data_IF_445870008711
#
_entry.id   IF_445870008711
#
_cell.length_a   1.000
_cell.length_b   1.000
_cell.length_c   1.000
_cell.angle_alpha   90.00
_cell.angle_beta   90.00
_cell.angle_gamma   90.00
#
_symmetry.space_group_name_H-M   'P 1'
#
loop_
_entity.id
_entity.type
_entity.pdbx_description
1 polymer ?
#
# COMPACT_ATOMS: atom_id res chain seq x y z
N UNK A 1 -13.51 -29.55 -5.93
CA UNK A 1 -13.38 -28.52 -5.17
C UNK A 1 -13.32 -29.03 -3.90
N UNK A 2 -12.20 -28.15 -3.21
CA UNK A 2 -11.92 -28.01 -1.74
C UNK A 2 -12.85 -27.85 -0.54
N UNK A 3 -13.07 -28.79 0.34
CA UNK A 3 -14.52 -29.08 0.98
C UNK A 3 -14.56 -27.65 1.99
N UNK A 4 -13.54 -26.90 2.31
CA UNK A 4 -13.67 -25.61 2.82
C UNK A 4 -13.09 -24.29 2.58
N UNK A 5 -13.59 -22.89 2.84
CA UNK A 5 -12.86 -22.00 2.14
C UNK A 5 -11.95 -21.72 2.74
N UNK A 6 -10.95 -21.29 2.01
CA UNK A 6 -9.54 -20.76 2.21
C UNK A 6 -10.09 -19.25 2.95
N UNK A 7 -8.82 -19.68 4.27
CA UNK A 7 -8.74 -18.37 5.40
C UNK A 7 -8.67 -16.94 4.69
N UNK A 8 -9.40 -16.02 5.02
CA UNK A 8 -9.31 -14.79 4.36
C UNK A 8 -7.73 -14.29 5.34
N UNK A 9 -6.52 -13.70 4.63
CA UNK A 9 -5.12 -13.02 4.44
C UNK A 9 -5.50 -11.65 5.82
N UNK A 10 -5.50 -11.76 6.47
CA UNK A 10 -5.08 -10.16 6.96
C UNK A 10 -3.33 -9.35 6.95
N UNK A 11 -3.86 -8.12 6.16
CA UNK A 11 -2.10 -7.65 6.16
C UNK A 11 -2.08 -6.92 6.97
N UNK A 12 -0.87 -6.47 7.46
CA UNK A 12 -0.42 -5.47 8.73
C UNK A 12 -0.94 -4.08 7.72
N UNK A 13 -1.20 -3.11 8.76
CA UNK A 13 -0.76 -1.62 8.46
C UNK A 13 0.00 -1.21 7.62
N UNK A 14 -0.19 -0.06 7.06
CA UNK A 14 0.94 0.55 6.52
C UNK A 14 1.71 1.47 7.51
N UNK A 15 3.17 1.24 7.78
CA UNK A 15 3.51 2.04 9.16
C UNK A 15 3.44 4.05 8.62
N UNK A 16 3.54 4.37 7.87
CA UNK A 16 3.19 5.61 7.29
C UNK A 16 1.55 6.17 7.74
N UNK A 17 0.84 5.52 6.71
CA UNK A 17 -0.77 6.16 7.19
C UNK A 17 -1.40 5.19 8.18
N UNK A 18 -1.01 4.07 8.31
CA UNK A 18 -1.58 3.48 9.28
C UNK A 18 -2.53 2.78 8.22
N UNK A 19 -3.07 2.71 7.46
CA UNK A 19 -4.58 2.13 6.47
C UNK A 19 -3.56 1.07 5.67
N UNK A 20 -4.62 -0.59 5.79
CA UNK A 20 -4.71 -1.51 5.23
C UNK A 20 -4.53 -1.56 3.65
N UNK A 21 -5.22 -0.51 3.23
CA UNK A 21 -5.60 -0.18 1.74
C UNK A 21 -4.09 0.03 1.23
N UNK A 22 -3.86 0.66 1.61
CA UNK A 22 -2.17 1.23 1.51
C UNK A 22 -1.18 0.19 1.04
N UNK A 23 -1.05 -0.74 2.41
CA UNK A 23 -0.45 -1.91 2.55
C UNK A 23 -0.36 -2.54 1.24
N UNK A 24 -1.94 -2.90 1.14
CA UNK A 24 -2.37 -3.67 -0.07
C UNK A 24 -1.61 -3.03 -1.75
N UNK A 25 -1.49 -1.70 -1.72
CA UNK A 25 -1.72 -1.38 -3.07
C UNK A 25 0.00 -1.41 -2.79
N UNK A 26 0.91 -0.94 -1.68
CA UNK A 26 2.16 -0.48 -1.92
C UNK A 26 2.50 -2.68 -2.08
N UNK A 27 2.15 -3.81 -1.86
CA UNK A 27 2.73 -5.05 -2.16
C UNK A 27 2.07 -5.57 -3.47
N UNK A 28 1.16 -5.36 -4.10
CA UNK A 28 0.89 -5.36 -6.03
C UNK A 28 1.51 -4.59 -6.25
N UNK A 29 2.61 -3.33 -6.20
CA UNK A 29 3.12 -2.32 -6.63
C UNK A 29 4.98 -3.13 -6.91
N UNK A 30 4.69 -3.49 -5.62
CA UNK A 30 6.03 -4.18 -5.15
C UNK A 30 7.02 -5.33 -6.72
N UNK A 31 7.72 -5.14 -7.02
CA UNK A 31 8.12 -5.98 -7.86
C UNK A 31 9.81 -6.97 -7.31
N UNK A 32 9.69 -8.04 -7.89
CA UNK A 32 10.94 -9.00 -7.08
C UNK A 32 11.33 -8.45 -5.74
N UNK A 33 10.01 -8.96 -4.97
CA UNK A 33 9.95 -8.57 -3.39
C UNK A 33 10.71 -7.30 -2.80
N UNK A 34 10.86 -6.64 -3.49
CA UNK A 34 11.76 -5.50 -3.45
C UNK A 34 10.42 -3.91 -2.43
N UNK A 35 10.26 -4.70 -1.44
CA UNK A 35 8.99 -3.52 -0.47
C UNK A 35 9.80 -2.08 -0.27
N UNK A 36 11.13 -2.22 0.05
CA UNK A 36 11.15 -1.14 0.60
C UNK A 36 11.18 0.31 -0.81
N UNK A 37 11.57 -0.64 -2.36
CA UNK A 37 11.26 0.33 -3.41
C UNK A 37 9.98 0.57 -3.64
N UNK A 38 8.94 -0.18 -3.35
CA UNK A 38 7.65 0.13 -3.78
C UNK A 38 7.05 1.18 -2.73
N UNK A 39 7.18 1.03 -1.49
CA UNK A 39 7.32 2.56 -0.24
C UNK A 39 8.02 3.54 -0.54
N UNK A 40 9.33 3.98 -1.19
CA UNK A 40 9.75 4.48 -1.50
C UNK A 40 9.09 5.76 -3.13
N UNK A 41 8.75 4.52 -3.85
CA UNK A 41 7.76 5.55 -4.66
C UNK A 41 5.84 5.62 -4.66
N UNK A 42 5.53 5.38 -3.62
CA UNK A 42 4.28 5.45 -3.47
C UNK A 42 4.52 6.64 -2.46
N UNK A 43 5.62 6.49 -1.54
CA UNK A 43 5.07 7.77 -0.95
C UNK A 43 5.79 9.53 -1.26
N UNK A 44 6.75 9.21 -2.35
CA UNK A 44 7.38 10.26 -3.54
C UNK A 44 6.32 10.57 -4.48
N UNK A 45 5.49 9.67 -4.53
CA UNK A 45 4.46 10.11 -5.67
C UNK A 45 3.07 10.58 -4.47
N UNK A 46 3.00 10.14 -3.16
CA UNK A 46 1.82 10.71 -2.94
C UNK A 46 2.60 12.50 -2.61
N UNK A 47 3.43 12.75 -1.67
CA UNK A 47 3.74 13.94 -1.73
C UNK A 47 4.42 14.57 -2.63
N UNK A 48 4.51 14.24 -4.25
CA UNK A 48 4.14 15.19 -5.48
C UNK A 48 2.66 15.25 -5.33
N UNK A 49 1.81 14.45 -5.25
CA UNK A 49 0.51 14.63 -5.22
C UNK A 49 -0.25 15.60 -4.06
N UNK A 50 0.51 16.19 -2.96
CA UNK A 50 0.10 17.13 -2.37
C UNK A 50 0.84 18.43 -2.71
N UNK A 51 1.88 18.01 -3.04
CA UNK A 51 2.06 19.54 -3.57
C UNK A 51 1.66 20.33 -4.69
N UNK A 52 1.31 19.38 -5.57
CA UNK A 52 0.20 19.90 -6.84
C UNK A 52 -1.22 19.92 -6.53
N UNK A 53 -1.73 19.35 -5.56
CA UNK A 53 -3.58 18.86 -5.54
C UNK A 53 -4.22 20.43 -4.78
N UNK A 54 -2.83 20.98 -3.65
CA UNK A 54 -3.18 22.20 -2.50
C UNK A 54 -4.63 20.70 -1.66
N UNK A 55 -5.04 20.41 -1.53
CA UNK A 55 -6.14 19.82 -0.70
C UNK A 55 -4.94 19.02 0.03
N UNK A 56 -4.83 18.45 1.18
CA UNK A 56 -4.29 17.92 1.90
C UNK A 56 -5.25 16.62 2.02
N UNK A 57 -5.41 15.72 1.19
CA UNK A 57 -6.96 14.85 1.54
C UNK A 57 -6.22 13.46 2.28
N UNK A 58 -6.64 13.82 3.92
CA UNK A 58 -6.87 12.96 4.41
C UNK A 58 -8.41 12.91 5.07
#
# INVERSE_FOLDING_TARGET
>A
MRKQKPRKRYYEPDPRFGDQLVSIFVNNLMLDGKRSVAQKIFYGAMDIIEEKSGESGH
#
